data_IF_924994535882
#
_entry.id   IF_924994535882
#
_cell.length_a   1.000
_cell.length_b   1.000
_cell.length_c   1.000
_cell.angle_alpha   90.00
_cell.angle_beta   90.00
_cell.angle_gamma   90.00
#
_symmetry.space_group_name_H-M   'P 1'
#
loop_
_entity.id
_entity.type
_entity.pdbx_description
1 polymer ?
#
# COMPACT_ATOMS: atom_id res chain seq x y z
N UNK A 1 0.25 12.30 0.96
CA UNK A 1 1.08 11.18 0.56
C UNK A 1 2.88 11.77 0.12
N UNK A 2 3.23 12.42 1.15
CA UNK A 2 4.71 12.70 1.39
C UNK A 2 5.81 11.39 1.67
N UNK A 3 5.10 10.91 2.53
CA UNK A 3 5.77 9.41 3.01
C UNK A 3 5.86 8.66 1.80
N UNK A 4 4.58 8.31 1.62
CA UNK A 4 4.91 6.98 0.06
C UNK A 4 5.34 7.34 -1.39
N UNK A 5 5.62 8.69 -0.95
CA UNK A 5 6.92 9.49 -2.11
C UNK A 5 8.07 8.46 -2.12
N UNK A 6 8.47 9.11 -1.13
CA UNK A 6 9.63 8.88 -0.11
C UNK A 6 9.66 7.41 0.04
N UNK A 7 8.67 6.66 0.22
CA UNK A 7 9.62 5.02 0.72
C UNK A 7 9.60 4.65 -1.08
N UNK A 8 8.96 5.31 -2.09
CA UNK A 8 8.64 4.79 -3.44
C UNK A 8 9.53 4.72 -4.26
N UNK A 9 9.84 4.21 -5.17
CA UNK A 9 10.80 4.41 -6.41
C UNK A 9 10.32 4.12 -7.92
N UNK A 10 11.01 4.65 -8.90
CA UNK A 10 10.25 3.92 -10.22
C UNK A 10 8.60 4.52 -10.27
N UNK A 11 8.15 3.42 -11.52
CA UNK A 11 6.95 4.07 -11.50
C UNK A 11 5.82 4.38 -10.77
N UNK A 12 5.64 3.75 -9.47
CA UNK A 12 4.93 3.73 -8.52
C UNK A 12 5.55 5.38 -7.83
N UNK A 13 6.33 5.98 -7.65
CA UNK A 13 6.58 7.41 -7.19
C UNK A 13 6.01 8.02 -8.07
N UNK A 14 6.45 8.09 -9.41
CA UNK A 14 5.87 9.16 -10.71
C UNK A 14 4.52 9.10 -10.52
N UNK A 15 3.54 8.08 -10.24
CA UNK A 15 1.71 7.98 -10.34
C UNK A 15 1.88 8.55 -9.28
N UNK A 16 2.52 8.27 -7.69
CA UNK A 16 2.11 9.04 -6.27
C UNK A 16 2.10 10.27 -6.34
N UNK A 17 3.21 10.73 -7.42
CA UNK A 17 3.60 12.26 -7.80
C UNK A 17 2.39 13.20 -8.36
N UNK A 18 1.78 12.57 -9.53
CA UNK A 18 0.38 13.23 -9.68
C UNK A 18 -0.86 12.84 -8.98
N UNK A 19 -0.86 12.23 -7.87
CA UNK A 19 -1.82 11.95 -6.71
C UNK A 19 -2.15 13.15 -5.76
N UNK A 20 -3.30 13.90 -5.93
CA UNK A 20 -3.34 14.50 -4.77
C UNK A 20 -3.84 13.70 -3.25
N UNK A 21 -4.37 14.30 -2.19
CA UNK A 21 -4.92 14.04 -1.20
C UNK A 21 -6.47 14.40 -1.47
N UNK A 22 -7.24 13.39 -1.25
CA UNK A 22 -8.75 14.39 -1.33
C UNK A 22 -8.99 14.66 -0.09
N UNK A 23 -9.63 16.25 0.09
CA UNK A 23 -9.84 17.19 0.85
C UNK A 23 -10.90 16.23 2.41
N UNK A 24 -10.94 17.02 3.04
CA UNK A 24 -11.66 16.10 3.86
C UNK A 24 -11.83 14.70 4.69
N UNK A 25 -11.60 13.64 3.89
CA UNK A 25 -11.36 12.35 3.97
C UNK A 25 -9.68 12.30 4.73
N UNK A 26 -10.03 11.25 5.95
CA UNK A 26 -8.57 10.37 5.95
C UNK A 26 -8.56 9.24 6.34
N UNK A 27 -7.52 8.29 6.56
CA UNK A 27 -6.97 7.13 6.80
C UNK A 27 -6.08 6.84 6.70
N UNK A 28 -6.37 5.50 7.78
CA UNK A 28 -5.03 5.14 8.49
C UNK A 28 -4.65 3.57 8.53
N UNK A 29 -3.79 3.27 7.67
CA UNK A 29 -3.16 2.08 7.71
C UNK A 29 -2.23 1.73 8.88
N UNK A 30 -2.60 0.22 9.25
CA UNK A 30 -1.80 -0.67 10.12
C UNK A 30 -1.65 -2.32 9.42
N UNK A 31 -0.09 -2.23 9.32
CA UNK A 31 0.38 -3.65 9.33
C UNK A 31 0.16 -4.77 9.96
N UNK A 32 -0.66 -5.25 9.70
CA UNK A 32 -0.76 -6.79 11.41
C UNK A 32 0.21 -7.35 10.80
N UNK A 33 0.41 -8.10 9.46
CA UNK A 33 1.45 -9.45 9.36
C UNK A 33 2.15 -8.96 7.78
N UNK A 34 3.59 -9.40 7.56
CA UNK A 34 4.16 -8.71 6.56
C UNK A 34 5.06 -10.21 6.49
N UNK A 35 5.81 -10.82 5.24
CA UNK A 35 6.36 -11.32 4.59
C UNK A 35 7.25 -10.85 4.19
N UNK A 36 8.29 -11.56 3.83
CA UNK A 36 9.31 -11.44 2.41
C UNK A 36 8.79 -12.56 1.51
N UNK A 37 8.42 -12.83 0.73
CA UNK A 37 8.06 -13.64 -0.32
C UNK A 37 9.01 -14.14 -1.54
N UNK A 38 9.74 -13.26 -2.01
CA UNK A 38 11.35 -13.58 -3.10
C UNK A 38 12.64 -12.54 -2.94
N UNK A 39 13.43 -13.06 -3.03
CA UNK A 39 14.58 -11.26 -2.67
C UNK A 39 15.55 -12.79 -3.35
N UNK A 40 16.46 -11.17 -3.83
CA UNK A 40 17.70 -11.25 -4.77
C UNK A 40 18.65 -10.23 -4.69
N UNK A 41 19.14 -10.15 -3.59
CA UNK A 41 20.37 -9.85 -3.44
C UNK A 41 21.18 -8.84 -4.27
N UNK A 42 21.67 -9.54 -5.26
CA UNK A 42 22.51 -9.62 -6.48
C UNK A 42 21.99 -8.61 -7.55
N UNK A 43 20.28 -8.98 -7.59
CA UNK A 43 19.56 -8.10 -8.97
C UNK A 43 19.52 -6.93 -7.90
N UNK A 44 19.23 -6.90 -6.57
CA UNK A 44 18.37 -5.64 -6.12
C UNK A 44 16.83 -5.92 -5.67
N UNK A 45 16.59 -6.87 -5.86
CA UNK A 45 14.78 -7.35 -5.96
C UNK A 45 14.25 -7.65 -4.79
N UNK A 46 12.99 -7.76 -4.18
CA UNK A 46 11.93 -8.14 -3.44
C UNK A 46 10.88 -8.07 -3.77
N UNK A 47 10.09 -9.15 -3.28
CA UNK A 47 9.06 -9.27 -2.89
C UNK A 47 8.17 -9.30 -1.55
N UNK A 48 7.44 -8.95 -1.45
CA UNK A 48 6.39 -9.00 0.15
C UNK A 48 5.16 -9.12 -0.21
N UNK A 49 4.49 -9.78 0.87
CA UNK A 49 3.43 -9.80 1.36
C UNK A 49 2.85 -8.85 2.20
N UNK A 50 1.75 -8.07 2.50
CA UNK A 50 1.38 -7.64 3.98
C UNK A 50 0.09 -7.73 4.05
N UNK A 51 -0.89 -7.65 5.10
CA UNK A 51 -2.34 -7.60 5.00
C UNK A 51 -2.43 -6.31 6.45
N UNK A 52 -3.01 -5.45 5.88
CA UNK A 52 -3.22 -4.12 6.09
C UNK A 52 -4.30 -3.62 6.93
N UNK A 53 -4.81 -3.39 8.06
CA UNK A 53 -6.01 -2.96 8.34
C UNK A 53 -5.77 -1.35 8.23
N UNK A 54 -7.14 -0.98 7.48
CA UNK A 54 -7.20 0.21 6.79
C UNK A 54 -8.84 1.21 7.31
N UNK A 55 -8.23 1.77 8.38
CA UNK A 55 -9.78 2.62 8.85
C UNK A 55 -9.99 3.91 8.43
N UNK A 56 -10.77 4.16 7.28
CA UNK A 56 -11.47 5.16 6.26
C UNK A 56 -12.33 6.09 7.08
N UNK A 57 -12.34 6.96 7.11
CA UNK A 57 -13.14 8.43 7.53
C UNK A 57 -13.42 9.25 6.31
N UNK A 58 -14.36 9.00 5.54
CA UNK A 58 -15.02 9.81 4.20
C UNK A 58 -15.34 11.10 5.04
N UNK A 59 -14.83 12.20 3.98
CA UNK A 59 -15.76 13.39 4.30
C UNK A 59 -16.74 13.80 4.79
N UNK A 60 -16.97 14.39 5.67
CA UNK A 60 -18.26 15.38 6.44
C UNK A 60 -18.68 14.23 7.49
N UNK A 61 -17.72 12.54 7.63
CA UNK A 61 -18.37 12.05 8.81
C UNK A 61 -17.45 11.88 9.64
N UNK A 62 -17.74 11.29 10.95
CA UNK A 62 -16.91 10.95 12.37
C UNK A 62 -16.80 9.78 12.61
N UNK A 63 -17.56 8.92 11.57
CA UNK A 63 -17.54 7.58 12.07
C UNK A 63 -16.68 6.65 10.73
N UNK A 64 -15.18 6.22 11.34
CA UNK A 64 -14.56 5.23 10.04
C UNK A 64 -14.88 4.23 10.04
N UNK A 65 -14.82 3.79 8.51
CA UNK A 65 -15.22 2.25 8.47
C UNK A 65 -13.72 1.53 8.27
N UNK A 66 -13.93 0.31 8.51
CA UNK A 66 -12.62 -0.32 8.89
C UNK A 66 -12.36 -1.55 7.65
N UNK A 67 -11.55 -1.44 6.93
CA UNK A 67 -10.93 -2.85 6.32
C UNK A 67 -9.95 -3.53 6.18
N UNK A 68 -10.08 -4.73 5.48
CA UNK A 68 -8.69 -5.13 5.56
C UNK A 68 -8.11 -5.99 4.45
N UNK A 69 -6.94 -5.42 3.55
CA UNK A 69 -6.21 -5.48 2.45
C UNK A 69 -5.20 -6.67 2.83
N UNK A 70 -4.92 -7.54 1.78
CA UNK A 70 -4.02 -7.84 1.39
C UNK A 70 -2.96 -7.08 0.10
N UNK A 71 -1.65 -6.87 0.07
CA UNK A 71 -1.00 -6.47 -0.85
C UNK A 71 0.33 -7.15 -0.79
N UNK A 72 0.93 -7.09 -2.41
CA UNK A 72 1.75 -7.31 -2.60
C UNK A 72 2.27 -6.21 -3.29
N UNK A 73 3.77 -6.37 -2.76
CA UNK A 73 5.03 -4.86 -3.01
C UNK A 73 5.56 -5.76 -3.87
N UNK A 74 6.62 -4.85 -4.78
CA UNK A 74 7.58 -5.41 -5.64
C UNK A 74 8.62 -4.38 -5.11
N UNK A 75 9.94 -4.50 -4.70
CA UNK A 75 10.74 -4.03 -4.05
C UNK A 75 11.93 -3.56 -5.06
N UNK A 76 12.84 -2.28 -5.27
CA UNK A 76 14.06 -2.56 -5.77
C UNK A 76 14.97 -2.13 -5.15
N UNK A 77 16.23 -1.98 -4.56
CA UNK A 77 17.13 -1.81 -3.82
C UNK A 77 17.91 -0.02 -4.65
N UNK A 78 17.87 0.72 -4.09
CA UNK A 78 18.56 1.94 -4.44
C UNK A 78 19.68 2.25 -3.96
N UNK A 79 20.69 3.49 -4.50
CA UNK A 79 22.39 3.09 -4.99
C UNK A 79 22.67 3.48 -3.61
N UNK A 80 21.72 3.96 -2.59
CA UNK A 80 22.14 4.03 -1.47
C UNK A 80 21.89 2.69 -0.20
N UNK A 81 21.69 1.45 -0.78
CA UNK A 81 21.44 0.46 -0.37
C UNK A 81 20.17 0.42 0.29
N UNK A 82 18.86 0.91 0.03
CA UNK A 82 17.81 0.82 0.78
C UNK A 82 16.94 0.68 0.11
N UNK A 83 15.76 -0.32 0.66
CA UNK A 83 15.26 -0.63 -0.33
C UNK A 83 13.61 -0.21 -0.42
N UNK A 84 12.95 0.22 -1.65
CA UNK A 84 11.93 1.05 -1.95
C UNK A 84 10.98 0.61 -2.99
N UNK A 85 9.51 0.28 -2.75
CA UNK A 85 8.33 -0.14 -3.24
C UNK A 85 8.67 0.45 -4.98
N UNK A 86 8.66 -0.42 -5.58
CA UNK A 86 8.77 -0.02 -7.00
C UNK A 86 6.91 -0.32 -7.55
N UNK A 87 6.78 -1.53 -7.31
CA UNK A 87 4.98 -1.53 -7.08
C UNK A 87 4.45 -2.19 -6.20
N UNK A 88 2.87 -1.64 -6.59
CA UNK A 88 2.34 -2.36 -5.34
C UNK A 88 0.36 -2.87 -5.92
N UNK A 89 0.15 -3.55 -5.59
CA UNK A 89 -1.32 -4.45 -5.97
C UNK A 89 -2.03 -5.29 -5.04
N UNK A 90 -3.07 -4.64 -5.08
CA UNK A 90 -3.78 -5.64 -4.12
C UNK A 90 -3.74 -7.09 -4.65
N UNK A 91 -3.67 -7.97 -3.44
CA UNK A 91 -4.40 -9.23 -3.53
C UNK A 91 -6.01 -9.70 -2.80
N UNK A 92 -6.57 -10.04 -4.55
CA UNK A 92 -8.07 -10.43 -3.59
C UNK A 92 -8.14 -11.48 -2.51
N UNK A 93 -8.96 -11.32 -1.78
CA UNK A 93 -9.17 -12.09 -0.65
C UNK A 93 -10.50 -12.84 -0.82
N UNK A 94 -10.79 -14.15 -1.33
CA UNK A 94 -12.03 -14.62 -2.05
C UNK A 94 -12.94 -14.32 -0.21
N UNK A 95 -13.75 -13.52 -0.33
CA UNK A 95 -15.11 -13.20 0.35
C UNK A 95 -15.48 -11.74 0.51
N UNK A 96 -14.83 -11.02 -0.46
CA UNK A 96 -14.88 -9.36 -0.34
C UNK A 96 -15.90 -8.94 -1.54
N UNK A 97 -16.99 -10.09 -2.02
CA UNK A 97 -17.97 -9.93 -3.09
C UNK A 97 -19.45 -9.89 -2.52
N UNK A 98 -19.64 -9.60 -1.13
CA UNK A 98 -20.47 -9.43 -0.75
C UNK A 98 -20.99 -8.25 0.47
N UNK A 99 -21.45 -7.65 0.57
CA UNK A 99 -21.87 -5.98 1.42
C UNK A 99 -22.45 -4.65 0.78
N UNK A 100 -22.54 -5.03 -0.33
CA UNK A 100 -22.51 -3.64 -1.15
C UNK A 100 -24.23 -3.70 -1.95
N UNK A 101 -25.15 -4.06 -1.30
CA UNK A 101 -26.64 -4.03 -1.65
C UNK A 101 -27.22 -4.08 -0.45
N UNK A 102 -28.03 -3.03 0.00
CA UNK A 102 -28.82 -3.24 1.08
C UNK A 102 -29.60 -1.49 1.60
#
# INVERSE_FOLDING_TARGET
IRAWRAASTGPLREELGRTDAEAGASARGTVTEAAVTALDTRAGTAKLIATVRVEVTPAGTKRPATDRKRLEAVLARTGEGKWKVRALSAVPVEGEKEGGDR
#
